data_IF_736779120307
#
_entry.id   IF_736779120307
#
_cell.length_a   1.000
_cell.length_b   1.000
_cell.length_c   1.000
_cell.angle_alpha   90.00
_cell.angle_beta   90.00
_cell.angle_gamma   90.00
#
_symmetry.space_group_name_H-M   'P 1'
#
loop_
_entity.id
_entity.type
_entity.pdbx_description
1 polymer ?
#
# COMPACT_ATOMS: atom_id res chain seq x y z
N UNK A 1 8.70 8.39 1.17
CA UNK A 1 7.31 7.63 2.08
C UNK A 1 6.80 7.44 0.53
N UNK A 2 5.62 6.60 0.17
CA UNK A 2 5.07 5.96 -0.92
C UNK A 2 3.89 5.29 -0.36
N UNK A 3 2.78 5.20 -1.22
CA UNK A 3 2.13 4.91 -1.19
C UNK A 3 1.01 3.81 -2.49
N UNK A 4 0.89 2.70 -2.27
CA UNK A 4 0.70 0.96 -2.98
C UNK A 4 -0.44 1.31 -2.71
N UNK A 5 -1.28 0.87 -4.17
CA UNK A 5 -2.32 -0.35 -4.22
C UNK A 5 -1.85 -1.96 -3.78
N UNK A 6 -1.74 -2.78 -3.46
CA UNK A 6 -1.01 -4.52 -3.62
C UNK A 6 -2.76 -4.89 -4.11
N UNK A 7 -2.27 -5.52 -5.05
CA UNK A 7 -3.36 -6.65 -5.66
C UNK A 7 -2.99 -8.10 -4.96
N UNK A 8 -3.68 -8.58 -4.09
CA UNK A 8 -3.37 -9.79 -3.65
C UNK A 8 -4.79 -10.64 -3.75
N UNK A 9 -4.40 -11.87 -2.98
CA UNK A 9 -5.71 -12.81 -3.49
C UNK A 9 -6.46 -12.49 -2.87
N UNK A 10 -6.89 -11.89 -1.70
CA UNK A 10 -7.88 -11.91 -0.81
C UNK A 10 -8.63 -10.58 -1.55
N UNK A 11 -7.84 -9.52 -1.85
CA UNK A 11 -8.44 -8.24 -2.41
C UNK A 11 -7.25 -7.25 -2.03
N UNK A 12 -7.46 -6.25 -2.97
CA UNK A 12 -6.44 -4.90 -3.02
C UNK A 12 -6.57 -4.48 -1.50
N UNK A 13 -5.60 -4.16 -1.11
CA UNK A 13 -5.40 -3.31 -0.11
C UNK A 13 -4.17 -1.96 -0.25
N UNK A 14 -4.45 -0.81 0.78
CA UNK A 14 -3.70 0.30 0.53
C UNK A 14 -2.63 0.47 1.49
N UNK A 15 -1.18 0.77 1.14
CA UNK A 15 0.01 0.43 2.18
C UNK A 15 0.72 1.64 1.87
N UNK A 16 1.04 2.22 3.21
CA UNK A 16 2.49 3.65 3.32
C UNK A 16 3.36 2.21 3.49
N UNK A 17 4.61 3.20 3.14
CA UNK A 17 5.74 2.57 3.31
C UNK A 17 6.70 3.91 3.38
N UNK A 18 8.27 3.77 3.76
CA UNK A 18 9.21 4.31 3.96
C UNK A 18 9.97 3.91 2.94
N UNK A 19 10.04 2.46 2.20
CA UNK A 19 10.75 2.32 1.40
C UNK A 19 10.33 2.65 0.04
N UNK A 20 11.87 2.52 -0.82
CA UNK A 20 11.94 3.44 -2.25
C UNK A 20 11.40 2.31 -3.19
N UNK A 21 10.93 1.48 -2.79
CA UNK A 21 9.58 0.33 -4.21
C UNK A 21 9.06 -0.31 -3.34
N UNK A 22 7.77 -0.49 -3.64
CA UNK A 22 6.65 -1.66 -3.50
C UNK A 22 7.12 -3.05 -3.63
N UNK A 23 8.09 -3.34 -3.82
CA UNK A 23 8.60 -4.62 -4.24
C UNK A 23 10.04 -4.72 -3.13
N UNK A 24 10.29 -3.89 -2.28
CA UNK A 24 11.66 -3.69 -1.62
C UNK A 24 11.34 -4.95 -0.83
N UNK A 25 12.92 -5.88 -1.16
CA UNK A 25 13.47 -7.01 -0.16
C UNK A 25 12.54 -7.25 1.16
N UNK A 26 12.83 -6.06 1.97
CA UNK A 26 12.51 -6.08 3.63
C UNK A 26 10.92 -6.02 3.64
N UNK A 27 10.15 -4.72 2.53
CA UNK A 27 8.95 -4.96 2.55
C UNK A 27 8.10 -6.19 1.96
N UNK A 28 8.52 -7.14 0.73
CA UNK A 28 8.64 -8.24 0.95
C UNK A 28 8.32 -9.12 2.07
N UNK A 29 9.52 -9.33 2.12
CA UNK A 29 9.39 -10.61 3.80
C UNK A 29 8.55 -10.04 4.26
N UNK A 30 8.27 -8.74 5.12
CA UNK A 30 7.45 -8.40 6.13
C UNK A 30 5.86 -9.08 5.77
N UNK A 31 5.58 -8.38 4.00
CA UNK A 31 4.23 -9.33 3.37
C UNK A 31 3.91 -10.75 3.52
N UNK A 32 5.32 -11.52 3.13
CA UNK A 32 5.30 -12.80 3.13
C UNK A 32 4.89 -13.79 4.77
N UNK A 33 5.45 -12.70 5.81
CA UNK A 33 5.41 -13.14 7.20
C UNK A 33 3.73 -13.00 7.71
N UNK A 34 2.72 -12.19 6.58
CA UNK A 34 1.44 -11.91 6.60
C UNK A 34 0.77 -12.45 5.55
N UNK A 35 1.53 -13.47 5.04
CA UNK A 35 0.31 -14.60 3.62
C UNK A 35 0.51 -14.01 2.72
N UNK A 36 0.85 -12.73 2.40
CA UNK A 36 0.80 -12.15 1.03
C UNK A 36 2.35 -12.40 0.23
N UNK A 37 2.14 -13.68 -0.13
CA UNK A 37 3.41 -14.25 -1.33
C UNK A 37 3.70 -13.81 -2.18
N UNK A 38 2.68 -13.11 -2.75
CA UNK A 38 2.17 -13.11 -4.43
C UNK A 38 1.31 -11.80 -4.70
N UNK A 39 2.18 -10.78 -5.23
CA UNK A 39 1.03 -9.44 -5.31
C UNK A 39 1.59 -9.10 -6.73
N UNK A 40 0.26 -7.78 -7.23
CA UNK A 40 0.53 -6.46 -8.04
C UNK A 40 0.32 -5.53 -7.09
N UNK A 41 1.70 -4.61 -7.27
CA UNK A 41 1.97 -3.68 -6.80
C UNK A 41 1.49 -2.17 -7.49
N UNK A 42 1.08 -1.27 -7.41
CA UNK A 42 0.88 0.08 -8.12
C UNK A 42 1.04 1.34 -7.12
N UNK A 43 1.63 1.99 -7.59
CA UNK A 43 2.36 3.34 -6.79
C UNK A 43 0.96 4.30 -6.86
N UNK A 44 0.64 4.83 -6.00
CA UNK A 44 -0.48 5.89 -5.77
C UNK A 44 0.46 7.06 -5.55
N UNK A 45 -0.20 8.70 -6.37
CA UNK A 45 -0.03 9.73 -5.47
C UNK A 45 -0.33 10.06 -4.15
N UNK A 46 0.85 10.15 -3.31
CA UNK A 46 0.15 10.44 -2.18
C UNK A 46 -0.75 11.70 -1.84
N UNK A 47 -0.45 13.19 -2.52
CA UNK A 47 -1.59 13.67 -2.45
C UNK A 47 -3.07 13.19 -2.21
N UNK A 48 -3.50 12.72 -3.59
CA UNK A 48 -4.64 11.83 -3.60
C UNK A 48 -5.18 10.76 -2.44
N UNK A 49 -4.32 10.19 -1.89
CA UNK A 49 -4.32 8.98 -0.97
C UNK A 49 -4.29 10.19 0.02
N UNK A 50 -4.03 10.49 0.81
CA UNK A 50 -4.12 12.08 1.69
C UNK A 50 -5.36 12.74 1.76
N UNK A 51 -5.72 13.14 0.24
CA UNK A 51 -7.02 13.87 0.17
C UNK A 51 -8.40 12.83 0.69
N UNK A 52 -7.83 11.55 -0.04
CA UNK A 52 -9.10 10.76 -0.08
C UNK A 52 -9.36 9.90 1.31
N UNK A 53 -8.55 9.68 2.41
CA UNK A 53 -7.85 9.08 3.54
C UNK A 53 -7.88 10.07 4.44
N UNK A 54 -8.09 11.47 4.17
CA UNK A 54 -8.11 12.43 5.41
C UNK A 54 -7.66 11.91 7.09
N UNK A 55 -8.27 12.25 7.76
CA UNK A 55 -7.61 11.94 8.99
C UNK A 55 -7.22 10.53 9.58
N UNK A 56 -8.02 9.29 8.78
CA UNK A 56 -7.12 7.65 8.79
C UNK A 56 -5.68 7.93 8.60
N UNK A 57 -5.31 8.98 7.35
CA UNK A 57 -4.05 9.00 6.80
C UNK A 57 -3.00 9.35 7.78
N UNK A 58 -3.70 10.74 8.61
CA UNK A 58 -3.10 11.47 9.51
C UNK A 58 -2.60 10.52 10.83
N UNK A 59 -3.78 9.58 11.29
CA UNK A 59 -3.55 8.48 12.19
C UNK A 59 -2.28 7.72 11.89
N UNK A 60 -2.56 7.04 10.76
CA UNK A 60 -1.45 5.92 10.28
C UNK A 60 -0.33 6.48 10.03
N UNK A 61 -0.21 7.40 9.51
CA UNK A 61 0.94 8.03 9.47
C UNK A 61 1.83 8.67 10.58
N UNK A 62 1.16 8.73 11.96
CA UNK A 62 1.42 8.99 13.15
C UNK A 62 2.25 8.10 14.10
N UNK A 63 1.78 6.48 13.56
CA UNK A 63 1.99 5.13 14.37
C UNK A 63 3.10 4.94 13.35
N UNK A 64 3.28 5.19 12.12
CA UNK A 64 4.46 4.59 11.21
C UNK A 64 6.06 5.09 11.76
N UNK A 65 5.80 6.58 12.39
CA UNK A 65 7.07 6.97 13.35
C UNK A 65 7.62 5.90 14.03
N UNK A 66 6.64 4.97 14.96
CA UNK A 66 6.68 4.66 15.57
C UNK A 66 8.28 3.52 16.02
N UNK A 67 7.76 2.22 14.83
CA UNK A 67 8.25 1.27 15.37
C UNK A 67 8.62 0.33 13.64
N UNK A 68 7.73 0.98 12.93
CA UNK A 68 7.73 -0.27 11.54
C UNK A 68 8.13 0.71 10.04
N UNK A 69 8.58 -0.15 9.15
CA UNK A 69 8.71 0.66 7.98
C UNK A 69 7.11 0.73 6.85
N UNK A 70 6.53 -0.08 7.27
CA UNK A 70 5.03 -0.17 6.90
C UNK A 70 3.80 -0.26 7.66
N UNK A 71 2.89 0.27 6.73
CA UNK A 71 0.95 0.43 7.55
C UNK A 71 0.29 -0.52 6.29
N UNK A 72 -0.82 -1.15 6.58
CA UNK A 72 -1.94 -0.94 6.10
C UNK A 72 -2.93 0.42 6.46
N UNK A 73 -3.07 0.79 5.12
CA UNK A 73 -4.35 2.04 5.48
C UNK A 73 -5.48 1.61 4.85
N UNK A 74 -5.45 0.73 4.44
CA UNK A 74 -7.23 0.43 3.71
C UNK A 74 -6.86 -1.56 3.34
N UNK A 75 -7.73 -2.28 4.08
CA UNK A 75 -7.84 -3.44 3.50
C UNK A 75 -9.20 -3.76 3.15
N UNK A 76 -10.48 -3.02 3.12
CA UNK A 76 -11.22 -2.91 2.56
C UNK A 76 -11.33 -2.69 0.44
N UNK A 77 -11.03 -4.23 0.00
CA UNK A 77 -10.99 -3.52 -1.64
C UNK A 77 -11.91 -3.34 -2.57
N UNK A 78 -13.37 -3.23 -1.76
CA UNK A 78 -14.04 -2.41 -2.53
C UNK A 78 -14.16 -0.84 -1.99
N UNK A 79 -13.80 -0.59 -1.95
CA UNK A 79 -13.73 0.88 -1.12
C UNK A 79 -12.12 1.27 -2.21
N UNK A 80 -11.11 0.40 -1.84
CA UNK A 80 -9.85 0.62 -2.56
C UNK A 80 -10.37 0.83 -4.07
N UNK A 81 -10.98 0.00 -4.60
CA UNK A 81 -11.00 0.32 -6.11
C UNK A 81 -11.85 1.70 -6.73
N UNK A 82 -12.51 1.73 -5.97
CA UNK A 82 -13.50 2.58 -5.74
C UNK A 82 -12.68 4.20 -6.01
N UNK A 83 -12.04 4.30 -4.73
CA UNK A 83 -11.50 5.50 -4.51
C UNK A 83 -10.61 6.13 -5.50
N UNK A 84 -9.63 5.45 -6.06
CA UNK A 84 -8.81 5.93 -7.17
C UNK A 84 -9.16 4.58 -8.75
N UNK A 85 -9.06 6.30 -9.59
CA UNK A 85 -8.95 5.75 -10.79
C UNK A 85 -7.81 5.24 -11.12
N UNK A 86 -8.16 4.03 -12.82
CA UNK A 86 -6.63 3.42 -12.81
C UNK A 86 -5.93 4.19 -13.45
N UNK A 87 -6.22 5.43 -13.99
CA UNK A 87 -5.23 6.46 -14.41
C UNK A 87 -4.76 7.29 -13.34
N UNK A 88 -4.54 6.88 -12.07
CA UNK A 88 -3.73 7.40 -10.74
C UNK A 88 -3.33 6.13 -10.49
N UNK A 89 -2.99 5.02 -11.43
CA UNK A 89 -1.98 4.04 -10.66
C UNK A 89 -0.44 3.98 -11.79
N UNK A 90 0.57 3.88 -10.74
CA UNK A 90 1.98 4.33 -11.39
C UNK A 90 2.30 2.56 -12.32
N UNK A 91 2.97 2.29 -12.51
CA UNK A 91 3.46 1.02 -13.58
C UNK A 91 3.62 0.26 -12.24
N UNK A 92 2.94 -0.96 -13.07
CA UNK A 92 2.81 -2.24 -12.21
C UNK A 92 4.05 -2.60 -11.66
N UNK A 93 3.97 -2.92 -10.46
CA UNK A 93 5.43 -3.69 -10.34
C UNK A 93 4.68 -5.66 -9.72
N UNK A 94 5.28 -6.23 -9.98
CA UNK A 94 5.33 -7.30 -10.03
C UNK A 94 6.40 -8.39 -9.07
N UNK A 95 5.50 -9.17 -7.86
CA UNK A 95 6.13 -9.80 -6.71
C UNK A 95 5.58 -11.46 -7.24
N UNK A 96 6.75 -12.46 -6.84
CA UNK A 96 6.00 -13.89 -7.04
C UNK A 96 7.44 -14.07 -6.23
N UNK A 97 7.42 -15.40 -5.41
CA UNK A 97 7.69 -16.03 -4.43
C UNK A 97 9.19 -16.70 -5.46
#
# INVERSE_FOLDING_TARGET
MKAGIFLTGTGPIVILTNFDSLTDPKLVEKLATKGVRKFIAYELPLEKVRQRYGEHFRLVLEDLKQTDDCRVLDFNGHSVLQNFSFSDWGNPQYHEP
#
